data_IF_113404898584
#
_entry.id   IF_113404898584
#
_cell.length_a   1.000
_cell.length_b   1.000
_cell.length_c   1.000
_cell.angle_alpha   90.00
_cell.angle_beta   90.00
_cell.angle_gamma   90.00
#
_symmetry.space_group_name_H-M   'P 1'
#
loop_
_entity.id
_entity.type
_entity.pdbx_description
1 polymer ?
#
# COMPACT_ATOMS: atom_id res chain seq x y z
N UNK A 1 -34.74 59.55 -30.98
CA UNK A 1 -34.93 59.35 -29.93
C UNK A 1 -36.26 58.14 -29.79
N UNK A 2 -36.94 58.04 -30.87
CA UNK A 2 -38.33 57.55 -31.00
C UNK A 2 -37.67 56.24 -31.80
N UNK A 3 -37.16 56.16 -32.56
CA UNK A 3 -36.39 55.00 -33.01
C UNK A 3 -35.58 53.86 -32.28
N UNK A 4 -35.44 54.23 -30.96
CA UNK A 4 -35.01 53.05 -30.12
C UNK A 4 -35.78 52.86 -28.73
N UNK A 5 -36.80 53.20 -28.78
CA UNK A 5 -38.03 52.72 -27.87
C UNK A 5 -38.87 51.43 -28.09
N UNK A 6 -38.59 52.16 -29.99
CA UNK A 6 -39.33 50.75 -31.20
C UNK A 6 -38.43 49.67 -30.98
N UNK A 7 -37.46 49.63 -30.95
CA UNK A 7 -36.19 48.24 -31.04
C UNK A 7 -36.42 47.98 -29.64
N UNK A 8 -36.47 48.59 -28.14
CA UNK A 8 -36.71 47.98 -27.02
C UNK A 8 -38.01 46.93 -26.84
N UNK A 9 -38.94 47.59 -27.23
CA UNK A 9 -40.67 47.19 -27.49
C UNK A 9 -40.45 45.90 -28.19
N UNK A 10 -39.66 46.15 -29.66
CA UNK A 10 -39.52 44.52 -30.29
C UNK A 10 -39.05 43.83 -29.52
N UNK A 11 -37.64 44.11 -28.93
CA UNK A 11 -36.75 43.20 -28.36
C UNK A 11 -37.43 42.57 -26.80
N UNK A 12 -38.21 43.44 -26.16
CA UNK A 12 -39.09 42.32 -25.19
C UNK A 12 -39.22 40.88 -25.41
N UNK A 13 -40.12 40.55 -25.86
CA UNK A 13 -40.63 39.36 -26.43
C UNK A 13 -39.44 38.04 -26.23
N UNK A 14 -38.40 38.51 -27.01
CA UNK A 14 -37.27 37.93 -27.11
C UNK A 14 -36.21 37.59 -26.13
N UNK A 15 -36.20 39.00 -25.46
CA UNK A 15 -35.37 38.24 -23.93
C UNK A 15 -35.21 37.13 -23.14
N UNK A 16 -36.41 36.58 -23.13
CA UNK A 16 -36.41 35.10 -21.99
C UNK A 16 -35.82 34.49 -23.24
N UNK A 17 -36.09 33.90 -24.05
CA UNK A 17 -35.41 33.39 -25.28
C UNK A 17 -33.99 33.26 -25.44
N UNK A 18 -33.48 34.54 -25.93
CA UNK A 18 -31.67 34.91 -25.13
C UNK A 18 -31.23 34.28 -23.89
N UNK A 19 -32.38 34.99 -23.18
CA UNK A 19 -31.85 34.45 -22.00
C UNK A 19 -31.68 32.89 -21.65
N UNK A 20 -32.62 32.24 -21.88
CA UNK A 20 -32.12 30.61 -22.12
C UNK A 20 -31.66 29.92 -22.78
N UNK A 21 -31.70 30.75 -23.58
CA UNK A 21 -30.22 30.31 -25.07
C UNK A 21 -28.86 30.28 -24.00
N UNK A 22 -28.53 31.61 -23.99
CA UNK A 22 -27.44 32.17 -23.50
C UNK A 22 -27.19 31.30 -21.91
N UNK A 23 -28.07 30.95 -21.13
CA UNK A 23 -28.17 30.32 -19.85
C UNK A 23 -28.32 28.73 -20.06
N UNK A 24 -28.45 28.37 -20.92
CA UNK A 24 -28.39 27.24 -21.31
C UNK A 24 -27.18 26.74 -21.37
N UNK A 25 -26.61 27.40 -22.34
CA UNK A 25 -25.40 27.21 -23.02
C UNK A 25 -24.19 26.96 -21.85
N UNK A 26 -23.80 28.36 -20.74
CA UNK A 26 -23.56 28.56 -19.79
C UNK A 26 -23.37 27.05 -18.53
N UNK A 27 -25.33 26.62 -18.31
CA UNK A 27 -25.32 25.59 -17.04
C UNK A 27 -24.81 24.29 -17.49
N UNK A 28 -25.33 23.72 -19.01
CA UNK A 28 -24.81 22.58 -19.76
C UNK A 28 -22.96 22.75 -19.70
N UNK A 29 -22.44 24.18 -19.99
CA UNK A 29 -21.16 24.13 -20.07
C UNK A 29 -20.10 23.93 -18.59
N UNK A 30 -20.78 24.30 -17.07
CA UNK A 30 -20.66 24.25 -16.28
C UNK A 30 -20.90 22.51 -15.53
N UNK A 31 -21.85 22.03 -15.61
CA UNK A 31 -22.22 20.97 -15.88
C UNK A 31 -21.04 19.78 -16.51
N UNK A 32 -20.62 19.80 -17.79
CA UNK A 32 -19.32 19.00 -18.69
C UNK A 32 -18.53 19.48 -17.84
N UNK A 33 -17.96 20.94 -17.57
CA UNK A 33 -16.65 20.91 -16.82
C UNK A 33 -16.86 20.55 -15.21
N UNK A 34 -17.87 20.30 -14.52
CA UNK A 34 -17.83 19.85 -13.24
C UNK A 34 -17.70 17.96 -13.87
N UNK A 35 -18.42 17.48 -14.53
CA UNK A 35 -18.94 16.04 -15.16
C UNK A 35 -17.33 15.68 -15.32
N UNK A 36 -16.57 16.27 -16.33
CA UNK A 36 -14.76 15.69 -16.15
C UNK A 36 -14.07 16.15 -15.25
N UNK A 37 -13.71 16.99 -14.39
CA UNK A 37 -13.23 16.73 -13.16
C UNK A 37 -13.78 15.65 -12.22
N UNK A 38 -14.89 15.57 -11.97
CA UNK A 38 -14.81 14.05 -11.60
C UNK A 38 -14.71 13.03 -12.26
N UNK A 39 -14.75 13.02 -13.54
CA UNK A 39 -13.66 11.58 -13.90
C UNK A 39 -12.86 11.70 -13.82
N UNK A 40 -11.56 12.71 -13.97
CA UNK A 40 -10.49 13.13 -13.72
C UNK A 40 -10.10 12.10 -12.16
N UNK A 41 -10.35 13.01 -11.16
CA UNK A 41 -10.56 12.57 -9.99
C UNK A 41 -10.78 11.01 -10.00
N UNK A 42 -11.66 10.47 -10.94
CA UNK A 42 -11.53 8.71 -10.29
C UNK A 42 -10.78 8.02 -11.23
N UNK A 43 -10.85 8.80 -12.46
CA UNK A 43 -9.40 7.86 -13.29
C UNK A 43 -8.30 7.87 -12.02
N UNK A 44 -8.09 9.04 -11.68
CA UNK A 44 -6.97 9.42 -10.60
C UNK A 44 -6.85 7.96 -9.70
N UNK A 45 -7.80 8.33 -8.77
CA UNK A 45 -8.19 7.51 -7.99
C UNK A 45 -8.02 5.51 -8.04
N UNK A 46 -8.38 5.30 -9.10
CA UNK A 46 -8.30 4.17 -9.65
C UNK A 46 -7.21 3.67 -9.80
N UNK A 47 -5.86 4.73 -10.73
CA UNK A 47 -4.61 4.62 -10.63
C UNK A 47 -3.68 4.35 -9.98
N UNK A 48 -4.09 4.96 -8.52
CA UNK A 48 -3.28 4.54 -6.75
C UNK A 48 -3.62 3.68 -6.75
N UNK A 49 -5.25 3.28 -6.62
CA UNK A 49 -5.55 2.00 -5.86
C UNK A 49 -4.70 1.06 -6.91
N UNK A 50 -4.49 0.91 -8.23
CA UNK A 50 -3.76 -0.03 -9.10
C UNK A 50 -2.50 0.05 -8.65
N UNK A 51 -1.41 0.84 -8.62
CA UNK A 51 -0.44 1.21 -7.85
C UNK A 51 -0.29 0.39 -6.37
N UNK A 52 -0.98 1.29 -5.85
CA UNK A 52 -1.09 0.00 -4.44
C UNK A 52 -1.36 -1.59 -4.14
N UNK A 53 -1.98 -1.55 -5.08
CA UNK A 53 -2.18 -3.38 -4.87
C UNK A 53 -1.06 -3.78 -5.35
N UNK A 54 -0.65 -3.22 -6.82
CA UNK A 54 1.11 -3.53 -7.08
C UNK A 54 1.96 -3.54 -6.08
N UNK A 55 2.30 -2.62 -5.10
CA UNK A 55 2.50 -3.00 -4.15
C UNK A 55 2.61 -3.93 -3.27
N UNK A 56 1.76 -4.46 -2.93
CA UNK A 56 1.03 -5.71 -1.90
C UNK A 56 1.42 -6.26 -2.76
N UNK A 57 1.18 -6.91 -4.26
CA UNK A 57 1.79 -8.07 -4.94
C UNK A 57 2.67 -8.56 -5.05
N UNK A 58 4.27 -7.29 -5.32
CA UNK A 58 5.57 -7.28 -5.22
C UNK A 58 5.41 -7.87 -3.80
N UNK A 59 5.38 -6.95 -2.92
CA UNK A 59 5.47 -7.28 -0.89
C UNK A 59 5.42 -9.74 -1.20
N UNK A 60 3.81 -9.51 -1.41
CA UNK A 60 4.10 -11.29 -1.73
C UNK A 60 5.11 -11.49 -2.54
N UNK A 61 5.47 -11.20 -3.51
CA UNK A 61 6.65 -12.39 -4.44
C UNK A 61 7.63 -12.17 -3.61
N UNK A 62 7.99 -11.12 -3.04
CA UNK A 62 9.26 -10.70 -2.13
C UNK A 62 8.87 -11.98 -0.94
N UNK A 63 8.54 -12.22 -0.52
CA UNK A 63 7.39 -13.31 0.46
C UNK A 63 7.94 -14.67 0.44
N UNK A 64 7.77 -14.76 -1.08
CA UNK A 64 7.71 -16.02 -2.12
C UNK A 64 9.11 -16.33 -1.83
N UNK A 65 9.97 -15.66 -2.72
CA UNK A 65 11.04 -15.97 -2.96
C UNK A 65 12.22 -15.92 -1.83
N UNK A 66 12.11 -15.39 -0.83
CA UNK A 66 12.55 -15.87 0.71
C UNK A 66 12.22 -17.28 1.05
N UNK A 67 10.81 -17.85 0.95
CA UNK A 67 10.41 -18.70 1.45
C UNK A 67 10.56 -19.86 0.43
N UNK A 68 11.35 -19.62 -0.78
CA UNK A 68 11.56 -20.70 -1.89
C UNK A 68 13.40 -20.75 -1.61
N UNK A 69 13.92 -19.64 -1.26
CA UNK A 69 15.10 -19.79 -0.82
C UNK A 69 15.32 -20.68 0.73
N UNK A 70 14.44 -20.22 1.69
CA UNK A 70 14.48 -21.31 2.57
C UNK A 70 14.44 -22.50 2.46
N UNK A 71 13.19 -22.94 1.32
CA UNK A 71 12.99 -24.45 1.39
C UNK A 71 14.38 -24.97 0.63
N UNK A 72 15.16 -24.43 0.26
CA UNK A 72 16.14 -24.60 -1.11
C UNK A 72 17.36 -24.60 0.30
N UNK A 73 17.79 -24.01 1.11
CA UNK A 73 18.72 -23.97 1.96
C UNK A 73 18.61 -25.13 2.99
N UNK A 74 16.99 -25.08 3.67
CA UNK A 74 17.05 -26.34 4.79
C UNK A 74 16.25 -27.84 3.67
N UNK A 75 16.03 -27.88 2.75
CA UNK A 75 15.72 -29.18 1.83
C UNK A 75 16.38 -29.87 1.77
N UNK A 76 17.71 -29.63 1.36
CA UNK A 76 19.20 -30.73 1.93
C UNK A 76 19.45 -31.28 3.11
N UNK A 77 19.63 -32.37 3.04
CA UNK A 77 19.91 -33.31 4.23
C UNK A 77 21.40 -32.14 5.21
N UNK A 78 21.98 -31.92 4.24
CA UNK A 78 23.44 -31.19 4.30
C UNK A 78 23.31 -29.92 4.30
N UNK A 79 23.64 -28.76 4.63
CA UNK A 79 23.95 -27.71 3.87
C UNK A 79 24.97 -27.38 3.01
N UNK A 80 24.84 -26.24 2.40
CA UNK A 80 25.52 -26.23 1.42
C UNK A 80 27.19 -26.63 1.44
N UNK A 81 27.54 -27.44 1.75
CA UNK A 81 29.10 -27.73 1.83
C UNK A 81 30.32 -27.39 0.47
N UNK A 82 30.16 -26.81 -0.29
CA UNK A 82 30.03 -26.77 -1.70
C UNK A 82 30.42 -25.01 -2.03
N UNK A 83 31.19 -24.23 -1.67
CA UNK A 83 30.96 -22.98 -2.03
C UNK A 83 31.17 -22.21 -2.84
N UNK A 84 30.92 -22.94 -4.07
CA UNK A 84 30.15 -22.38 -5.14
C UNK A 84 28.38 -22.03 -4.90
N UNK A 85 27.78 -23.23 -4.22
CA UNK A 85 26.51 -23.09 -3.98
C UNK A 85 26.12 -22.07 -3.05
N UNK A 86 27.15 -21.95 -1.94
CA UNK A 86 27.17 -20.81 -0.76
C UNK A 86 26.89 -19.55 -1.07
N UNK A 87 27.70 -19.34 -2.55
CA UNK A 87 28.18 -17.90 -3.31
C UNK A 87 26.89 -17.70 -4.17
N UNK A 88 26.12 -18.67 -4.58
CA UNK A 88 24.79 -18.89 -4.80
C UNK A 88 23.56 -18.55 -4.75
N UNK A 89 23.83 -18.81 -3.13
CA UNK A 89 22.72 -18.59 -2.24
C UNK A 89 22.88 -17.03 -1.60
N UNK A 90 23.85 -16.99 -1.64
CA UNK A 90 24.71 -15.39 -1.17
C UNK A 90 24.00 -14.73 -1.99
N UNK A 91 23.67 -14.84 -3.23
CA UNK A 91 23.59 -13.68 -3.96
C UNK A 91 22.19 -13.40 -4.41
N UNK A 92 21.62 -14.77 -4.43
CA UNK A 92 20.08 -14.97 -4.23
C UNK A 92 19.52 -14.07 -2.98
N UNK A 93 20.13 -14.17 -1.99
CA UNK A 93 19.75 -13.63 -0.50
C UNK A 93 19.49 -12.20 -0.60
N UNK A 94 21.17 -11.51 -1.41
CA UNK A 94 21.50 -9.94 -1.16
C UNK A 94 20.19 -9.42 -2.35
N UNK A 95 20.26 -10.02 -3.70
CA UNK A 95 19.24 -10.05 -4.62
C UNK A 95 17.30 -9.51 -3.69
N UNK A 96 17.16 -10.72 -3.09
CA UNK A 96 16.18 -10.60 -2.46
C UNK A 96 15.86 -9.55 -1.22
N UNK A 97 16.94 -8.99 -0.34
CA UNK A 97 16.86 -8.37 0.37
C UNK A 97 16.57 -6.88 -0.05
N UNK A 98 17.88 -6.33 -1.39
CA UNK A 98 17.44 -5.35 -1.78
C UNK A 98 16.26 -5.15 -2.80
N UNK A 99 14.68 -5.80 -3.15
CA UNK A 99 14.34 -6.22 -3.41
C UNK A 99 12.83 -5.30 -2.22
N UNK A 100 13.35 -6.25 -1.20
CA UNK A 100 13.12 -5.47 0.29
C UNK A 100 13.26 -4.20 0.30
N UNK A 101 13.68 -3.75 0.80
CA UNK A 101 14.59 -2.67 0.76
C UNK A 101 14.06 -1.62 -0.19
N UNK A 102 13.60 -2.01 -1.37
CA UNK A 102 13.15 -0.88 -2.49
C UNK A 102 11.50 -0.84 -2.14
N UNK A 103 10.89 -1.98 -2.15
CA UNK A 103 9.45 -2.21 -1.12
C UNK A 103 9.43 -1.18 -0.34
N UNK A 104 10.35 -1.57 1.12
CA UNK A 104 9.92 -0.19 1.97
C UNK A 104 10.18 1.14 1.72
N UNK A 105 11.57 1.38 0.99
CA UNK A 105 10.90 2.71 0.35
C UNK A 105 9.85 2.86 -0.38
N UNK A 106 9.25 2.30 -1.40
CA UNK A 106 8.02 2.37 -1.76
C UNK A 106 6.86 2.52 -1.00
N UNK A 107 6.54 1.22 -0.35
CA UNK A 107 5.53 1.64 0.85
C UNK A 107 5.31 2.82 2.18
N UNK A 108 6.72 3.15 1.68
CA UNK A 108 6.90 4.24 2.97
C UNK A 108 6.43 5.62 2.19
N UNK A 109 6.88 5.44 1.16
CA UNK A 109 6.24 6.77 0.37
C UNK A 109 4.78 6.68 0.20
N UNK A 110 4.15 5.57 -0.11
CA UNK A 110 2.52 5.18 -0.61
C UNK A 110 1.76 4.74 0.65
N UNK A 111 2.07 4.38 1.45
CA UNK A 111 1.17 4.17 2.30
C UNK A 111 1.34 4.94 4.09
N UNK A 112 2.47 5.33 4.05
CA UNK A 112 2.71 6.22 5.64
C UNK A 112 1.84 7.54 5.87
N UNK A 113 1.47 7.62 7.30
CA UNK A 113 0.50 8.79 7.48
C UNK A 113 0.24 8.40 8.97
N UNK A 114 -1.05 8.65 9.66
CA UNK A 114 -1.30 9.10 11.10
C UNK A 114 -0.84 7.67 11.89
N UNK A 115 -0.49 6.40 11.33
CA UNK A 115 -0.16 4.94 11.97
C UNK A 115 1.44 5.17 11.73
N UNK A 116 2.17 5.63 11.20
CA UNK A 116 3.47 5.86 10.90
C UNK A 116 4.48 5.29 11.70
N UNK A 117 4.62 5.59 12.97
CA UNK A 117 5.41 4.74 14.20
C UNK A 117 5.09 3.03 13.48
N UNK A 118 3.48 2.78 13.61
CA UNK A 118 3.05 1.53 13.55
C UNK A 118 4.11 1.28 12.16
N UNK A 119 3.56 1.17 11.19
CA UNK A 119 4.72 1.18 9.92
C UNK A 119 5.83 0.88 9.60
N UNK A 120 6.34 2.16 10.63
CA UNK A 120 8.17 2.13 10.92
C UNK A 120 8.71 1.13 11.48
N UNK A 121 7.91 0.25 12.89
CA UNK A 121 8.33 -0.83 13.06
C UNK A 121 7.96 -1.84 12.35
N UNK A 122 7.08 -1.91 11.61
CA UNK A 122 6.95 -3.22 10.95
C UNK A 122 8.01 -3.26 9.63
N UNK A 123 8.13 -1.88 9.08
CA UNK A 123 9.16 -2.02 8.25
C UNK A 123 10.66 -2.49 8.71
N UNK A 124 11.18 -2.10 9.67
CA UNK A 124 11.97 -1.73 10.11
C UNK A 124 12.03 -3.53 10.69
N UNK A 125 11.61 -3.96 11.85
CA UNK A 125 11.61 -5.36 11.92
C UNK A 125 11.59 -6.57 10.32
N UNK A 126 11.00 -6.28 9.32
CA UNK A 126 11.13 -6.51 8.39
C UNK A 126 12.70 -6.81 7.69
N UNK A 127 12.99 -5.59 7.70
CA UNK A 127 14.40 -5.10 7.45
C UNK A 127 15.41 -5.66 7.60
N UNK A 128 15.31 -6.00 8.92
CA UNK A 128 15.95 -6.67 9.94
C UNK A 128 16.06 -8.34 9.72
N UNK A 129 14.89 -8.74 9.54
CA UNK A 129 14.78 -10.30 9.59
C UNK A 129 15.07 -10.85 8.10
N UNK A 130 15.24 -9.97 7.08
CA UNK A 130 16.02 -10.58 5.78
C UNK A 130 17.52 -10.12 5.89
N UNK A 131 17.86 -9.30 6.57
CA UNK A 131 19.24 -9.12 6.89
C UNK A 131 19.86 -10.17 7.79
N UNK A 132 19.13 -10.92 8.51
CA UNK A 132 19.34 -11.81 9.54
C UNK A 132 19.95 -13.28 8.53
N UNK A 133 18.98 -13.55 7.94
CA UNK A 133 19.13 -14.53 6.73
C UNK A 133 20.54 -14.22 5.76
N UNK A 134 20.47 -13.42 5.72
CA UNK A 134 21.58 -12.97 4.23
C UNK A 134 23.06 -13.11 5.56
N UNK A 135 23.20 -12.72 6.59
CA UNK A 135 24.01 -13.09 7.79
C UNK A 135 24.73 -14.69 7.96
N UNK A 136 23.24 -15.38 8.09
CA UNK A 136 24.08 -16.41 8.51
C UNK A 136 24.20 -17.75 7.47
N UNK A 137 23.83 -16.81 5.85
CA UNK A 137 24.32 -17.33 5.17
C UNK A 137 26.04 -17.13 4.54
N UNK A 138 25.85 -15.95 4.95
CA UNK A 138 27.56 -15.78 4.72
C UNK A 138 28.41 -16.20 5.38
N UNK A 139 27.76 -16.19 6.72
CA UNK A 139 28.77 -16.66 7.99
C UNK A 139 28.71 -18.25 7.79
N UNK A 140 28.35 -19.14 6.69
CA UNK A 140 28.31 -20.45 6.39
C UNK A 140 27.27 -21.57 7.55
N UNK A 141 26.63 -20.42 8.56
CA UNK A 141 25.90 -20.86 9.66
C UNK A 141 24.55 -21.50 8.88
N UNK A 142 23.90 -22.62 9.12
CA UNK A 142 22.65 -22.95 9.23
C UNK A 142 21.18 -21.65 9.51
N UNK A 143 20.65 -21.68 9.21
CA UNK A 143 18.88 -20.57 9.30
C UNK A 143 18.63 -21.18 10.37
N UNK A 144 18.49 -20.47 11.45
CA UNK A 144 17.82 -20.95 12.53
C UNK A 144 16.20 -21.21 13.29
N UNK A 145 16.14 -21.60 11.77
CA UNK A 145 14.57 -22.60 11.44
C UNK A 145 13.91 -23.80 11.53
N UNK A 146 14.38 -24.22 11.82
CA UNK A 146 13.65 -25.33 12.10
C UNK A 146 12.62 -25.70 12.97
N UNK A 147 11.34 -24.60 13.53
CA UNK A 147 10.64 -24.48 14.06
C UNK A 147 9.58 -23.41 13.75
N UNK A 148 8.62 -23.45 13.63
CA UNK A 148 7.98 -22.18 13.88
C UNK A 148 7.97 -21.00 14.48
N UNK A 149 8.72 -21.67 15.76
CA UNK A 149 8.48 -21.15 16.94
C UNK A 149 9.70 -20.59 17.50
N UNK A 150 10.34 -20.55 16.35
CA UNK A 150 12.30 -19.71 16.64
C UNK A 150 11.49 -18.18 16.05
N UNK A 151 11.59 -17.74 17.06
CA UNK A 151 11.94 -15.95 17.51
C UNK A 151 12.07 -15.47 16.28
N UNK A 152 13.19 -15.72 15.69
CA UNK A 152 13.24 -14.86 13.96
C UNK A 152 12.90 -15.15 13.01
N UNK A 153 12.13 -16.58 12.86
CA UNK A 153 11.17 -16.83 11.78
C UNK A 153 10.19 -16.46 12.24
N UNK A 154 9.15 -16.27 13.18
CA UNK A 154 8.16 -15.58 13.99
C UNK A 154 8.29 -13.89 13.51
N UNK A 155 9.12 -13.59 13.75
CA UNK A 155 9.34 -12.32 13.47
C UNK A 155 9.66 -11.87 11.69
N UNK A 156 10.31 -12.85 11.01
CA UNK A 156 10.02 -12.91 9.60
C UNK A 156 8.50 -12.60 8.64
N UNK A 157 7.61 -13.76 9.16
CA UNK A 157 6.64 -14.31 8.80
C UNK A 157 5.30 -13.07 9.22
N UNK A 158 5.96 -12.69 10.67
CA UNK A 158 4.59 -11.51 11.29
C UNK A 158 4.57 -10.27 10.96
N UNK A 159 5.90 -9.96 10.35
CA UNK A 159 6.29 -8.60 10.11
C UNK A 159 5.83 -8.41 8.16
N UNK A 160 6.06 -9.49 7.86
CA UNK A 160 5.44 -9.16 6.35
C UNK A 160 4.03 -9.65 6.16
N UNK A 161 3.53 -10.52 6.95
CA UNK A 161 2.15 -10.18 7.46
C UNK A 161 1.23 -8.94 8.24
N UNK A 162 1.98 -8.29 8.88
CA UNK A 162 1.76 -7.00 8.98
C UNK A 162 1.98 -5.95 8.13
N UNK A 163 2.91 -5.99 7.54
CA UNK A 163 3.14 -4.77 6.86
C UNK A 163 2.18 -5.00 5.39
N UNK A 164 1.95 -6.74 4.94
CA UNK A 164 0.49 -6.64 4.12
C UNK A 164 -0.52 -5.97 4.64
N UNK A 165 -0.67 -6.51 5.44
CA UNK A 165 -2.19 -6.33 6.02
C UNK A 165 -2.26 -4.66 6.67
N UNK A 166 -1.48 -3.95 7.04
CA UNK A 166 -1.53 -2.75 6.91
C UNK A 166 -1.54 -2.31 5.70
N UNK A 167 -0.80 -2.63 4.52
CA UNK A 167 -1.21 -1.63 3.57
C UNK A 167 -2.54 -2.07 2.92
N UNK A 168 -3.02 -3.49 2.95
CA UNK A 168 -4.55 -4.02 2.49
C UNK A 168 -5.39 -3.17 3.37
N UNK A 169 -4.89 -2.66 4.71
CA UNK A 169 -6.28 -1.89 5.67
C UNK A 169 -6.39 -0.65 5.09
N UNK A 170 -5.21 0.22 4.80
CA UNK A 170 -4.76 1.42 4.24
C UNK A 170 -6.03 1.76 2.83
N UNK A 171 -5.63 0.62 1.52
CA UNK A 171 -6.48 0.35 0.64
C UNK A 171 -7.63 0.51 1.07
N UNK A 172 -8.37 -0.05 1.51
CA UNK A 172 -9.81 -0.73 1.97
C UNK A 172 -10.41 0.48 2.71
N UNK A 173 -9.89 1.18 3.43
CA UNK A 173 -10.08 2.44 4.15
C UNK A 173 -10.32 3.80 3.39
N UNK A 174 -9.85 3.68 1.94
CA UNK A 174 -10.21 5.16 1.00
C UNK A 174 -8.85 5.73 1.94
N UNK A 175 -8.18 5.38 2.61
CA UNK A 175 -7.38 6.47 3.20
C UNK A 175 -6.19 7.27 1.90
N UNK A 176 -6.82 8.42 1.70
CA UNK A 176 -5.77 9.26 0.87
C UNK A 176 -3.99 9.22 1.16
N UNK A 177 -3.46 8.86 -0.08
CA UNK A 177 -1.85 9.17 0.51
C UNK A 177 -1.88 9.85 1.03
N UNK A 178 -1.52 10.44 2.45
CA UNK A 178 -1.77 11.80 3.01
C UNK A 178 -0.89 12.55 2.59
N UNK A 179 -0.61 13.74 2.63
CA UNK A 179 0.11 14.83 2.12
C UNK A 179 1.50 14.88 3.17
N UNK A 180 1.95 13.59 3.52
CA UNK A 180 3.45 13.58 3.89
C UNK A 180 4.16 14.68 3.94
N UNK A 181 4.48 15.07 5.00
CA UNK A 181 5.58 16.62 4.76
C UNK A 181 7.26 15.67 4.38
N UNK A 182 7.93 16.35 3.33
CA UNK A 182 9.37 15.45 3.33
C UNK A 182 10.10 15.11 4.32
N UNK A 183 10.09 15.99 5.38
CA UNK A 183 10.65 15.42 6.40
C UNK A 183 10.23 14.47 7.05
N UNK A 184 8.92 14.20 6.93
CA UNK A 184 8.26 13.02 8.55
C UNK A 184 8.50 11.67 7.53
N UNK A 185 8.58 11.50 6.16
CA UNK A 185 9.00 10.68 5.35
C UNK A 185 10.38 10.05 5.44
N UNK A 186 11.32 11.19 5.13
CA UNK A 186 12.69 11.20 5.82
C UNK A 186 12.96 10.73 6.73
N UNK A 187 11.80 11.00 8.32
CA UNK A 187 12.31 10.73 9.06
C UNK A 187 11.87 9.27 9.51
N UNK A 188 10.93 8.87 9.24
CA UNK A 188 10.58 7.17 8.81
C UNK A 188 11.08 6.20 8.23
N UNK A 189 11.89 6.94 6.76
CA UNK A 189 12.70 6.10 5.98
C UNK A 189 14.15 5.92 7.45
N UNK A 190 14.73 7.07 7.71
CA UNK A 190 16.02 7.25 8.69
C UNK A 190 15.51 5.94 9.60
N UNK A 191 14.12 5.59 10.43
CA UNK A 191 14.24 5.17 11.15
C UNK A 191 14.15 3.25 10.85
N UNK A 192 13.11 3.31 9.96
CA UNK A 192 13.24 2.05 9.44
C UNK A 192 14.35 1.29 9.07
N UNK A 193 15.35 1.98 8.26
CA UNK A 193 16.96 1.46 8.20
C UNK A 193 17.44 1.47 9.62
N UNK A 194 17.13 2.09 10.81
CA UNK A 194 18.52 1.98 12.04
C UNK A 194 18.28 0.63 12.31
N UNK A 195 19.43 0.49 12.69
CA UNK A 195 20.36 -0.19 13.50
C UNK A 195 19.35 -0.40 14.83
N UNK A 196 18.88 0.38 15.26
CA UNK A 196 17.90 -0.47 16.11
C UNK A 196 17.01 -1.13 16.67
N UNK A 197 16.32 -2.05 15.44
CA UNK A 197 15.94 -3.27 15.30
C UNK A 197 16.73 -4.16 15.17
N UNK A 198 17.85 -3.96 15.24
CA UNK A 198 18.68 -5.51 15.78
C UNK A 198 18.42 -5.86 17.13
N UNK A 199 18.52 -4.61 18.07
CA UNK A 199 18.75 -5.01 19.86
C UNK A 199 17.58 -4.71 20.29
N UNK A 200 16.07 -4.41 19.56
CA UNK A 200 15.41 -4.34 19.58
C UNK A 200 14.17 -5.61 19.55
N UNK A 201 13.98 -6.22 21.33
CA UNK A 201 13.58 -7.52 21.07
C UNK A 201 11.81 -8.06 20.39
N UNK A 202 12.17 -8.53 19.33
CA UNK A 202 10.90 -8.99 18.57
C UNK A 202 9.88 -9.30 20.03
N UNK A 203 8.65 -8.83 19.91
CA UNK A 203 7.56 -8.76 20.47
C UNK A 203 6.22 -9.27 19.45
N UNK A 204 5.91 -10.70 19.49
CA UNK A 204 4.84 -10.91 18.95
C UNK A 204 3.77 -9.80 18.72
N UNK A 205 2.95 -9.66 17.98
CA UNK A 205 2.26 -8.90 18.33
C UNK A 205 0.38 -9.01 18.64
N UNK A 206 0.64 -8.96 20.05
CA UNK A 206 0.37 -9.52 21.10
C UNK A 206 -1.59 -9.99 20.99
N UNK A 207 -1.98 -8.63 19.93
CA UNK A 207 -3.27 -8.47 19.87
C UNK A 207 -3.74 -8.97 18.57
N UNK A 208 -3.24 -10.29 17.77
CA UNK A 208 -4.20 -10.80 16.69
C UNK A 208 -5.34 -11.00 16.93
N UNK A 209 -5.66 -11.67 18.10
CA UNK A 209 -7.25 -11.73 18.48
C UNK A 209 -7.91 -10.54 17.81
N UNK A 210 -7.41 -9.01 18.49
CA UNK A 210 -8.50 -7.95 18.19
C UNK A 210 -8.06 -7.77 16.69
N UNK A 211 -7.21 -7.49 16.26
CA UNK A 211 -6.94 -7.51 14.65
C UNK A 211 -7.67 -8.15 13.81
N UNK A 212 -7.34 -9.73 14.13
CA UNK A 212 -8.94 -10.58 13.03
C UNK A 212 -10.26 -10.36 13.37
N UNK A 213 -10.75 -9.55 14.64
CA UNK A 213 -11.74 -9.22 14.99
C UNK A 213 -11.99 -7.99 14.27
N UNK A 214 -11.62 -7.54 14.23
CA UNK A 214 -11.52 -5.78 13.40
C UNK A 214 -11.08 -6.31 11.66
N UNK A 215 -11.06 -7.58 11.79
CA UNK A 215 -10.82 -7.41 10.30
C UNK A 215 -12.49 -8.10 9.61
N UNK A 216 -12.62 -8.89 10.33
CA UNK A 216 -13.63 -9.09 10.17
C UNK A 216 -15.23 -8.63 10.33
N UNK A 217 -15.30 -7.87 10.94
CA UNK A 217 -15.93 -6.77 10.86
C UNK A 217 -15.66 -5.78 9.77
N UNK A 218 -14.43 -5.33 8.97
CA UNK A 218 -14.70 -4.61 8.09
C UNK A 218 -14.97 -5.67 6.78
N UNK A 219 -14.75 -6.99 6.75
CA UNK A 219 -15.31 -7.70 5.69
C UNK A 219 -16.72 -8.05 5.85
N UNK A 220 -17.45 -7.63 6.97
CA UNK A 220 -18.85 -7.90 6.91
C UNK A 220 -19.13 -6.77 6.85
N UNK A 221 -19.10 -5.66 7.33
CA UNK A 221 -19.56 -4.23 6.60
C UNK A 221 -19.48 -4.33 4.99
N UNK A 222 -18.38 -4.83 4.38
CA UNK A 222 -18.37 -4.47 3.30
C UNK A 222 -18.94 -5.78 2.42
N UNK A 223 -19.29 -6.25 2.67
CA UNK A 223 -20.03 -7.72 2.16
C UNK A 223 -21.46 -6.99 2.16
N UNK A 224 -22.50 -6.17 3.54
CA UNK A 224 -23.55 -5.81 3.68
C UNK A 224 -23.80 -4.35 2.92
N UNK A 225 -22.41 -3.84 2.23
CA UNK A 225 -23.00 -2.41 1.53
C UNK A 225 -22.84 -3.21 -0.02
N UNK A 226 -22.44 -3.90 0.29
CA UNK A 226 -22.36 -4.99 -1.48
C UNK A 226 -23.91 -5.56 -1.78
N UNK A 227 -24.67 -6.18 -0.52
CA UNK A 227 -25.53 -6.61 -0.76
C UNK A 227 -26.63 -5.78 -1.00
N UNK A 228 -26.42 -4.53 -0.24
CA UNK A 228 -27.38 -3.15 -0.51
C UNK A 228 -27.51 -2.47 -1.62
N UNK A 229 -26.41 -2.36 -2.26
CA UNK A 229 -25.94 -2.36 -3.39
C UNK A 229 -26.35 -2.78 -4.78
N UNK A 230 -26.53 -3.87 -4.31
CA UNK A 230 -27.25 -5.45 -5.65
C UNK A 230 -29.51 -4.89 -5.43
N UNK A 231 -30.04 -5.15 -3.96
CA UNK A 231 -31.46 -4.71 -3.98
C UNK A 231 -31.09 -3.38 -4.41
N UNK A 232 -30.70 -2.39 -4.15
CA UNK A 232 -31.24 -0.79 -5.07
C UNK A 232 -31.41 -1.19 -6.20
N UNK A 233 -30.72 -1.88 -7.30
CA UNK A 233 -30.60 -2.15 -8.64
C UNK A 233 -31.42 -2.82 -9.26
N UNK A 234 -32.79 -3.51 -8.31
CA UNK A 234 -34.05 -4.39 -8.89
C UNK A 234 -34.92 -3.23 -8.56
#
# INVERSE_FOLDING_TARGET
MASAELILELAKPLLPTIALLLGGKWILGWYDLRLKVREEELQLARAIREQQYGAVSHLYAAFSDFMRLYREINGSSTYPENEDERIGFLRRAVEAESSVDALILRISCEFAGDESETLEKYLGHMRQSVQLWREFIRKSERLPFRDSHQQDYARFKETFAGVAAFMVHRIHHGLTPPKMRMREASELLVNAFSNKYEKMPYKPVQDHAKWAADLEKVWEANNAMQSDARTSRR
#
